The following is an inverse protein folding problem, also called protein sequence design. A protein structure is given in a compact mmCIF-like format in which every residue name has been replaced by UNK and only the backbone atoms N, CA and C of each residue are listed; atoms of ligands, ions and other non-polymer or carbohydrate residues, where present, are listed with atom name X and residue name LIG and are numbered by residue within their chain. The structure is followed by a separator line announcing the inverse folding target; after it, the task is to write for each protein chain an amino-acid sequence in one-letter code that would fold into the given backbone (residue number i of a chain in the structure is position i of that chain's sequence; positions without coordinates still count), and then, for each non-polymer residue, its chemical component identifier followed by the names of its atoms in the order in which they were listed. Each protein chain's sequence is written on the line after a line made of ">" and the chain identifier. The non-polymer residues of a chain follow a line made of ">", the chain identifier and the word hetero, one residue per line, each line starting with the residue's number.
data_IF_134744388744
#
_entry.id   IF_134744388744
#
_cell.length_a   1.000
_cell.length_b   1.000
_cell.length_c   1.000
_cell.angle_alpha   90.00
_cell.angle_beta   90.00
_cell.angle_gamma   90.00
#
_symmetry.space_group_name_H-M   'P 1'
#
loop_
_entity.id
_entity.type
_entity.pdbx_description
1 polymer ?
#
# COMPACT_ATOMS: atom_id res chain seq x y z
N UNK A 1 6.98 16.64 46.05
CA UNK A 1 7.43 16.37 44.31
C UNK A 1 7.47 14.87 43.74
N UNK A 2 7.61 14.11 44.70
CA UNK A 2 7.65 12.66 43.72
C UNK A 2 6.39 12.23 43.24
N UNK A 3 5.07 12.74 43.00
CA UNK A 3 3.45 12.14 43.13
C UNK A 3 3.21 12.17 41.86
N UNK A 4 3.96 13.78 41.40
CA UNK A 4 2.95 13.67 39.65
C UNK A 4 3.57 13.26 39.25
N UNK A 5 4.91 12.37 38.94
CA UNK A 5 5.38 11.54 38.06
C UNK A 5 5.01 10.32 37.44
N UNK A 6 3.91 10.16 38.23
CA UNK A 6 3.42 8.19 38.52
C UNK A 6 1.93 8.46 37.28
N UNK A 7 1.39 9.69 37.21
CA UNK A 7 0.39 9.84 36.66
C UNK A 7 0.75 9.77 34.97
N UNK A 8 1.93 10.46 34.46
CA UNK A 8 2.55 10.34 33.31
C UNK A 8 2.52 8.82 32.59
N UNK A 9 2.44 8.02 33.18
CA UNK A 9 2.65 6.81 32.77
C UNK A 9 1.46 5.91 32.02
N UNK A 10 0.31 6.32 32.73
CA UNK A 10 -1.30 5.85 32.31
C UNK A 10 -2.15 6.41 31.17
N UNK A 11 -1.00 7.57 30.35
CA UNK A 11 -1.86 7.45 29.21
C UNK A 11 -0.87 6.66 28.15
N UNK A 12 -1.93 5.19 28.14
CA UNK A 12 -1.97 4.48 26.87
C UNK A 12 -1.92 5.42 25.71
N UNK A 13 -1.01 5.60 24.78
CA UNK A 13 -0.67 6.36 23.66
C UNK A 13 -0.80 5.06 22.93
N UNK A 14 -2.28 4.76 22.35
CA UNK A 14 -2.18 3.84 20.96
C UNK A 14 -1.64 4.73 19.90
N UNK A 15 0.04 3.75 19.90
CA UNK A 15 0.47 4.31 19.03
C UNK A 15 -0.17 3.63 17.58
N UNK A 16 -0.33 3.59 16.44
CA UNK A 16 -0.44 3.46 15.31
C UNK A 16 0.64 2.08 14.82
N UNK A 17 0.41 1.33 14.30
CA UNK A 17 1.63 0.02 14.21
C UNK A 17 1.65 0.54 12.76
N UNK A 18 2.78 1.53 12.44
CA UNK A 18 3.00 2.33 11.33
C UNK A 18 4.69 2.22 10.71
N UNK A 19 5.12 1.73 9.73
CA UNK A 19 3.90 1.42 8.24
C UNK A 19 3.25 0.43 7.98
N UNK A 20 2.29 0.16 7.65
CA UNK A 20 1.60 -0.56 7.07
C UNK A 20 1.12 -0.57 6.11
N UNK A 21 1.05 -1.66 5.19
CA UNK A 21 0.16 -2.27 4.02
C UNK A 21 -1.00 -3.41 4.58
N UNK A 22 -1.79 -2.69 3.29
CA UNK A 22 -3.22 -3.84 3.20
C UNK A 22 -3.19 -4.07 1.62
N UNK A 23 -3.70 -5.20 1.17
CA UNK A 23 -3.95 -5.19 -0.24
C UNK A 23 -5.01 -6.05 0.14
N UNK A 24 -6.26 -5.87 -0.89
CA UNK A 24 -7.28 -7.23 -1.57
C UNK A 24 -6.60 -8.11 -1.67
N UNK A 25 -7.11 -9.02 -1.66
CA UNK A 25 -7.40 -10.52 -1.84
C UNK A 25 -6.17 -11.42 -1.31
N UNK A 26 -5.73 -12.84 -1.88
CA UNK A 26 -4.75 -13.34 -1.01
C UNK A 26 -3.07 -13.26 -2.08
N UNK A 27 -3.06 -11.60 -2.56
CA UNK A 27 -1.77 -11.54 -3.45
C UNK A 27 -0.56 -11.50 -2.31
N UNK A 28 0.10 -12.58 -1.60
CA UNK A 28 0.69 -12.37 -0.90
C UNK A 28 1.98 -11.44 -1.51
N UNK A 29 2.91 -11.73 -2.72
CA UNK A 29 3.88 -11.02 -3.64
C UNK A 29 3.79 -9.77 -3.92
N UNK A 30 2.18 -9.09 -4.18
CA UNK A 30 2.40 -7.52 -3.81
C UNK A 30 2.07 -7.25 -2.53
N UNK A 31 2.02 -7.65 -1.31
CA UNK A 31 1.85 -7.24 -0.07
C UNK A 31 3.72 -7.63 -0.06
N UNK A 32 4.44 -8.42 -0.25
CA UNK A 32 5.46 -8.15 0.53
C UNK A 32 6.33 -7.05 -0.20
N UNK A 33 6.43 -6.96 -1.63
CA UNK A 33 7.12 -6.37 -3.02
C UNK A 33 6.70 -4.63 -1.89
N UNK A 34 5.45 -4.37 -1.83
CA UNK A 34 5.10 -3.12 -1.33
C UNK A 34 5.60 -3.00 0.22
N UNK A 35 5.90 -3.72 1.25
CA UNK A 35 6.17 -3.72 2.30
C UNK A 35 7.91 -3.60 1.86
N UNK A 36 8.52 -4.62 1.74
CA UNK A 36 9.69 -4.15 1.14
C UNK A 36 10.27 -3.03 0.51
N UNK A 37 9.06 -2.42 -0.64
CA UNK A 37 9.46 -0.59 -0.24
C UNK A 37 9.46 0.36 0.67
N UNK A 38 8.07 0.24 1.39
CA UNK A 38 7.92 1.15 2.46
C UNK A 38 8.84 1.15 3.69
N UNK A 39 9.31 -0.18 4.02
CA UNK A 39 9.44 -0.25 4.74
C UNK A 39 11.49 0.36 4.24
N UNK A 40 11.58 0.63 3.32
CA UNK A 40 13.43 1.41 3.43
C UNK A 40 13.02 2.47 3.46
N UNK A 41 14.02 2.90 4.45
CA UNK A 41 13.73 3.94 4.67
C UNK A 41 15.38 5.12 4.44
N UNK A 42 16.15 4.50 3.57
CA UNK A 42 17.14 4.72 3.38
C UNK A 42 17.68 6.31 3.19
N UNK A 43 16.40 6.79 2.79
CA UNK A 43 16.66 8.19 2.27
C UNK A 43 15.70 9.46 3.10
N UNK A 44 15.10 8.94 4.14
CA UNK A 44 13.90 9.96 5.11
C UNK A 44 13.11 10.33 4.53
N UNK A 45 12.58 9.77 3.04
CA UNK A 45 11.29 10.21 2.31
C UNK A 45 10.15 9.23 2.75
N UNK A 46 9.03 9.61 3.20
CA UNK A 46 7.55 9.19 2.78
C UNK A 46 7.83 8.05 0.98
N UNK A 47 7.84 6.60 1.35
CA UNK A 47 8.04 5.89 0.11
C UNK A 47 6.38 5.43 -0.35
N UNK A 48 5.52 5.41 0.02
CA UNK A 48 3.94 5.21 0.64
C UNK A 48 3.48 4.89 -1.12
N UNK A 49 3.62 5.93 -1.73
CA UNK A 49 3.06 5.99 -3.04
C UNK A 49 4.14 5.07 -4.20
N UNK A 50 5.69 4.85 -3.87
CA UNK A 50 6.43 3.68 -4.60
C UNK A 50 6.16 2.22 -4.10
N UNK A 51 5.91 2.26 -3.00
CA UNK A 51 5.33 1.25 -2.39
C UNK A 51 4.12 0.41 -2.96
N UNK A 52 3.06 1.49 -3.16
CA UNK A 52 1.59 1.21 -3.52
C UNK A 52 2.26 1.01 -4.59
N UNK A 53 2.87 1.29 -5.97
CA UNK A 53 3.10 1.41 -6.97
C UNK A 53 3.40 -0.38 -7.39
N UNK A 54 4.57 -0.52 -6.58
CA UNK A 54 5.44 -1.26 -7.19
C UNK A 54 4.83 -2.47 -6.62
N UNK A 55 3.88 -2.55 -5.36
CA UNK A 55 3.06 -3.64 -5.41
C UNK A 55 1.80 -4.25 -5.64
N UNK A 56 1.05 -3.20 -6.45
CA UNK A 56 0.16 -3.55 -7.62
C UNK A 56 0.40 -3.64 -9.00
N UNK A 57 2.16 -2.95 -9.14
CA UNK A 57 2.84 -3.70 -10.34
C UNK A 57 2.94 -5.20 -10.53
N UNK A 58 3.16 -5.75 -9.55
CA UNK A 58 3.71 -7.03 -9.22
C UNK A 58 1.86 -7.91 -9.92
N UNK A 59 0.70 -7.39 -9.43
CA UNK A 59 -0.34 -8.21 -9.59
C UNK A 59 -0.79 -8.37 -11.08
N UNK A 60 -0.20 -6.73 -11.75
CA UNK A 60 -0.40 -6.79 -13.12
C UNK A 60 0.31 -7.87 -14.02
N UNK A 61 1.76 -7.76 -13.28
CA UNK A 61 2.93 -8.38 -14.16
C UNK A 61 2.16 -10.60 -14.03
N UNK A 62 2.00 -10.54 -12.62
CA UNK A 62 1.78 -11.67 -12.89
C UNK A 62 0.15 -12.13 -12.79
N UNK A 63 -0.59 -11.45 -13.45
CA UNK A 63 -2.12 -11.77 -14.09
C UNK A 63 -2.58 -11.87 -12.73
N UNK A 64 -2.95 -11.26 -11.54
CA UNK A 64 -3.47 -11.73 -10.35
C UNK A 64 -4.90 -12.52 -10.40
N UNK A 65 -5.32 -13.66 -10.24
CA UNK A 65 -6.34 -14.41 -10.61
C UNK A 65 -7.16 -14.14 -12.15
N UNK A 66 -6.49 -13.42 -13.23
CA UNK A 66 -7.11 -13.19 -14.30
C UNK A 66 -7.48 -12.04 -14.75
N UNK A 67 -7.91 -11.13 -13.15
CA UNK A 67 -8.42 -10.47 -12.65
C UNK A 67 -7.75 -8.57 -12.90
N UNK A 68 -6.50 -8.60 -12.75
CA UNK A 68 -5.54 -7.55 -12.66
C UNK A 68 -4.69 -7.62 -13.91
N UNK A 69 -4.21 -6.56 -14.63
CA UNK A 69 -3.27 -6.77 -15.79
C UNK A 69 -3.77 -6.95 -17.07
N UNK A 70 -3.27 -7.36 -17.87
CA UNK A 70 -3.30 -7.65 -19.45
C UNK A 70 -3.59 -9.07 -19.41
N UNK A 71 -4.69 -9.80 -20.77
CA UNK A 71 -4.84 -11.13 -20.68
C UNK A 71 -6.74 -11.39 -19.95
N UNK A 72 -6.90 -10.94 -19.10
CA UNK A 72 -8.13 -10.90 -18.25
C UNK A 72 -9.43 -10.03 -19.24
N UNK A 73 -10.58 -11.01 -18.80
CA UNK A 73 -11.75 -10.22 -18.47
C UNK A 73 -11.46 -9.16 -19.75
N UNK A 74 -11.57 -9.97 -21.28
CA UNK A 74 -12.23 -9.13 -22.22
C UNK A 74 -13.61 -8.33 -22.29
N UNK A 75 -14.00 -7.36 -22.52
CA UNK A 75 -15.21 -6.78 -23.43
C UNK A 75 -15.55 -7.63 -24.37
N UNK A 76 -17.10 -7.07 -24.91
CA UNK A 76 -17.45 -7.69 -25.93
C UNK A 76 -16.96 -7.98 -27.10
N UNK A 77 -16.01 -6.91 -27.33
CA UNK A 77 -15.07 -6.85 -28.81
C UNK A 77 -14.41 -8.19 -28.31
N UNK A 78 -13.94 -8.67 -27.41
CA UNK A 78 -12.75 -9.76 -27.14
C UNK A 78 -11.45 -8.47 -26.80
N UNK A 79 -11.89 -7.68 -26.23
CA UNK A 79 -10.28 -6.80 -25.87
C UNK A 79 -10.33 -6.27 -24.72
N UNK A 80 -9.31 -6.54 -24.10
CA UNK A 80 -8.72 -6.68 -22.34
C UNK A 80 -8.61 -4.69 -22.22
N UNK A 81 -9.58 -3.95 -21.34
CA UNK A 81 -8.91 -2.71 -21.24
C UNK A 81 -9.13 -2.75 -19.37
N UNK A 82 -8.17 -2.11 -19.37
CA UNK A 82 -7.10 -1.87 -17.83
C UNK A 82 -7.66 -0.29 -17.54
N UNK A 83 -8.49 -0.35 -15.70
CA UNK A 83 -8.39 0.19 -14.90
C UNK A 83 -7.18 1.03 -13.78
N UNK A 84 -7.21 2.22 -13.49
CA UNK A 84 -6.35 1.76 -12.73
C UNK A 84 -5.89 3.40 -11.93
N UNK A 85 -6.31 3.66 -10.56
CA UNK A 85 -5.91 4.78 -9.90
C UNK A 85 -4.58 4.62 -8.84
N UNK A 86 -4.14 6.19 -8.44
CA UNK A 86 -3.23 6.15 -7.56
C UNK A 86 -3.99 7.17 -7.07
N UNK A 87 -3.50 7.51 -5.32
CA UNK A 87 -3.98 8.67 -4.44
C UNK A 87 -2.78 8.70 -3.98
N UNK A 88 -2.51 10.01 -3.69
CA UNK A 88 -1.46 10.74 -2.26
C UNK A 88 -2.13 11.38 -1.35
N UNK A 89 -2.22 10.47 -0.34
CA UNK A 89 -3.27 11.28 0.68
C UNK A 89 -2.57 12.34 1.79
N UNK A 90 -1.29 12.61 1.19
CA UNK A 90 -0.97 13.84 1.84
C UNK A 90 -1.10 14.99 1.21
N UNK A 91 -0.80 15.42 -0.46
CA UNK A 91 -1.30 16.41 -0.81
C UNK A 91 -2.52 16.08 -1.65
N UNK A 92 -3.56 15.30 -1.54
CA UNK A 92 -5.03 15.08 -1.86
C UNK A 92 -4.80 14.75 -3.46
N UNK A 93 -4.00 14.53 -4.22
CA UNK A 93 -4.01 14.45 -5.29
C UNK A 93 -4.07 12.89 -5.76
N UNK A 94 -4.94 12.52 -7.11
CA UNK A 94 -4.91 11.45 -7.58
C UNK A 94 -4.12 11.93 -9.03
N UNK A 95 -3.06 10.82 -9.12
CA UNK A 95 -2.06 10.44 -10.41
C UNK A 95 -2.32 9.36 -10.93
N UNK A 96 -2.15 9.49 -12.38
CA UNK A 96 -2.48 8.04 -12.87
C UNK A 96 -0.55 8.13 -13.77
#
# INVERSE_FOLDING_TARGET
>A
MKLMLLVLQFVGVCYANIPLVVNTWNFQHATQKAWAVLKDNSNGNDNALDALTLGCKICQDEQCDNTVGYGGSPDENGETTLDALIFDGYVHIANI
#
